data_IF_722040429830
#
_entry.id   IF_722040429830
#
_cell.length_a   1.000
_cell.length_b   1.000
_cell.length_c   1.000
_cell.angle_alpha   90.00
_cell.angle_beta   90.00
_cell.angle_gamma   90.00
#
_symmetry.space_group_name_H-M   'P 1'
#
loop_
_entity.id
_entity.type
_entity.pdbx_description
1 polymer ?
#
# COMPACT_ATOMS: atom_id res chain seq x y z
N UNK A 1 8.25 0.10 13.34
CA UNK A 1 9.13 0.18 14.92
C UNK A 1 10.56 -0.51 13.86
N UNK A 2 11.86 0.52 13.96
CA UNK A 2 13.38 0.36 13.49
C UNK A 2 14.00 0.03 14.96
N UNK A 3 15.28 -0.95 15.07
CA UNK A 3 16.40 -1.06 15.68
C UNK A 3 17.48 -0.27 15.50
N UNK A 4 18.01 0.59 16.40
CA UNK A 4 19.15 1.32 15.70
C UNK A 4 20.36 0.41 16.88
N UNK A 5 21.68 -0.32 16.31
CA UNK A 5 22.45 -0.68 17.38
C UNK A 5 24.16 -0.26 16.47
N UNK A 6 24.91 0.06 17.86
CA UNK A 6 25.97 0.29 17.96
C UNK A 6 27.13 -0.80 19.26
N UNK A 7 27.75 -1.06 18.24
CA UNK A 7 28.90 -1.70 19.34
C UNK A 7 30.29 -0.65 19.71
N UNK A 8 30.46 0.30 19.19
CA UNK A 8 31.62 1.20 19.47
C UNK A 8 31.34 2.72 20.50
N UNK A 9 32.22 3.19 20.85
CA UNK A 9 31.74 4.74 21.82
C UNK A 9 31.29 5.97 20.85
N UNK A 10 31.88 5.97 19.98
CA UNK A 10 31.36 6.95 18.96
C UNK A 10 29.99 6.23 18.18
N UNK A 11 29.93 4.90 18.03
CA UNK A 11 28.46 4.05 17.47
C UNK A 11 27.65 4.42 18.44
N UNK A 12 27.91 4.54 19.58
CA UNK A 12 26.90 4.74 20.99
C UNK A 12 26.72 6.60 20.58
N UNK A 13 27.15 7.35 20.27
CA UNK A 13 26.85 8.51 20.65
C UNK A 13 26.07 8.94 19.19
N UNK A 14 25.81 8.36 18.18
CA UNK A 14 25.92 8.35 16.56
C UNK A 14 24.10 7.82 17.04
N UNK A 15 24.14 6.98 17.91
CA UNK A 15 22.95 5.58 17.80
C UNK A 15 21.90 6.62 18.75
N UNK A 16 22.03 7.15 20.03
CA UNK A 16 21.48 8.01 20.38
C UNK A 16 20.92 9.36 19.86
N UNK A 17 21.32 9.80 19.15
CA UNK A 17 21.53 11.16 18.46
C UNK A 17 20.28 10.54 17.35
N UNK A 18 20.49 9.45 16.48
CA UNK A 18 19.11 9.07 15.62
C UNK A 18 17.98 8.24 16.10
N UNK A 19 18.12 7.51 17.50
CA UNK A 19 16.94 7.15 18.54
C UNK A 19 16.05 8.45 18.91
N UNK A 20 16.40 9.46 19.22
CA UNK A 20 16.06 11.02 19.35
C UNK A 20 15.30 11.18 18.73
N UNK A 21 15.93 10.82 17.17
CA UNK A 21 15.13 11.80 16.46
C UNK A 21 14.15 10.48 15.53
N UNK A 22 14.69 9.90 15.34
CA UNK A 22 13.72 8.34 14.63
C UNK A 22 12.47 8.03 14.92
N UNK A 23 11.55 8.53 14.37
CA UNK A 23 10.12 7.56 15.17
C UNK A 23 10.23 6.35 15.56
N UNK A 24 9.71 5.86 16.37
CA UNK A 24 9.33 4.34 16.39
C UNK A 24 10.60 3.47 16.34
N UNK A 25 11.53 4.04 17.13
CA UNK A 25 13.24 3.60 17.06
C UNK A 25 13.28 2.87 18.43
N UNK A 26 14.13 1.83 18.40
CA UNK A 26 14.26 1.38 19.68
C UNK A 26 16.28 1.33 19.62
N UNK A 27 16.86 1.77 20.75
CA UNK A 27 18.05 1.69 20.54
C UNK A 27 18.82 0.89 21.59
N UNK A 28 19.86 0.47 20.62
CA UNK A 28 20.93 -0.79 21.44
C UNK A 28 22.37 -0.31 21.41
N UNK A 29 22.67 -0.45 22.64
CA UNK A 29 24.05 -0.38 22.46
C UNK A 29 24.83 -1.17 23.74
N UNK A 30 26.25 -1.62 23.54
CA UNK A 30 26.83 -2.67 24.69
C UNK A 30 26.79 -1.69 26.18
N UNK A 31 26.83 -2.44 26.68
CA UNK A 31 26.42 -2.24 28.30
C UNK A 31 28.19 -1.81 28.49
N UNK A 32 29.16 -1.84 28.11
CA UNK A 32 30.67 -1.10 27.67
C UNK A 32 30.74 0.47 28.36
N UNK A 33 29.34 1.09 27.11
CA UNK A 33 29.65 2.25 26.92
C UNK A 33 27.85 2.98 27.50
N UNK A 34 27.69 2.39 28.84
CA UNK A 34 26.35 2.49 29.47
C UNK A 34 26.50 4.50 29.83
N UNK A 35 25.82 5.04 30.10
CA UNK A 35 25.69 6.31 30.88
C UNK A 35 25.01 6.59 31.72
N UNK A 36 24.24 5.24 31.97
CA UNK A 36 22.82 5.43 33.70
C UNK A 36 21.80 6.27 33.52
N UNK A 37 21.32 7.06 32.16
CA UNK A 37 20.15 7.21 31.83
C UNK A 37 19.98 7.04 30.68
N UNK A 38 19.61 4.99 30.60
CA UNK A 38 19.08 3.87 29.48
C UNK A 38 17.93 3.95 29.86
N UNK A 39 17.23 4.03 31.06
CA UNK A 39 16.25 3.17 31.70
C UNK A 39 15.42 4.14 31.02
N UNK A 40 15.42 5.51 31.84
CA UNK A 40 14.82 6.44 31.29
C UNK A 40 14.43 7.13 29.69
N UNK A 41 15.40 6.47 29.37
CA UNK A 41 15.47 6.94 28.04
C UNK A 41 15.05 5.83 27.39
N UNK A 42 14.65 4.81 27.83
CA UNK A 42 14.17 3.41 26.70
C UNK A 42 15.54 3.01 26.09
N UNK A 43 16.21 2.74 26.56
CA UNK A 43 17.62 2.38 25.59
C UNK A 43 17.97 1.20 26.07
N UNK A 44 18.24 0.20 25.02
CA UNK A 44 18.50 -1.26 25.65
C UNK A 44 19.77 -1.82 25.49
N UNK A 45 20.29 -2.14 26.75
CA UNK A 45 21.91 -2.55 26.82
C UNK A 45 21.67 -4.03 26.21
N UNK A 46 23.05 -4.57 25.86
CA UNK A 46 22.88 -5.76 25.39
C UNK A 46 24.59 -5.88 26.13
N UNK A 47 24.96 -7.49 26.42
CA UNK A 47 26.76 -7.88 26.58
C UNK A 47 26.96 -8.78 25.61
N UNK A 48 27.65 -8.96 25.37
CA UNK A 48 28.67 -9.68 24.62
C UNK A 48 28.59 -9.29 23.04
N UNK A 49 28.53 -10.54 21.91
CA UNK A 49 28.41 -10.19 21.10
C UNK A 49 27.20 -9.96 19.98
N UNK A 50 27.27 -9.16 19.30
CA UNK A 50 25.79 -8.07 18.54
C UNK A 50 25.12 -9.41 17.56
N UNK A 51 26.11 -10.46 17.33
CA UNK A 51 25.67 -11.73 16.32
C UNK A 51 24.21 -12.32 17.23
N UNK A 52 24.50 -12.08 18.16
CA UNK A 52 23.30 -12.95 19.12
C UNK A 52 22.21 -12.24 19.33
N UNK A 53 22.16 -10.96 18.96
CA UNK A 53 20.88 -10.37 19.51
C UNK A 53 20.49 -10.20 18.01
N UNK A 54 21.04 -9.92 16.53
CA UNK A 54 20.94 -9.77 15.54
C UNK A 54 19.67 -10.44 15.10
N UNK A 55 19.48 -12.17 14.78
CA UNK A 55 18.26 -13.25 14.89
C UNK A 55 17.49 -12.66 15.04
N UNK A 56 17.04 -11.72 16.62
CA UNK A 56 15.77 -11.67 17.50
C UNK A 56 15.39 -10.39 16.60
N UNK A 57 15.77 -9.39 16.78
CA UNK A 57 15.77 -7.99 15.74
C UNK A 57 15.22 -8.12 14.37
N UNK A 58 16.35 -8.58 13.47
CA UNK A 58 15.76 -9.57 12.09
C UNK A 58 14.35 -9.75 12.15
N UNK A 59 13.88 -10.47 12.91
CA UNK A 59 12.54 -11.48 13.21
C UNK A 59 11.44 -9.84 13.46
N UNK A 60 11.83 -9.25 14.63
CA UNK A 60 11.23 -8.26 14.95
C UNK A 60 10.68 -6.82 14.51
N UNK A 61 11.80 -6.13 13.81
CA UNK A 61 11.72 -5.07 13.54
C UNK A 61 11.53 -4.98 12.15
N UNK A 62 11.23 -3.92 11.77
CA UNK A 62 10.84 -3.64 9.67
C UNK A 62 12.15 -3.09 9.36
N UNK A 63 12.83 -2.13 10.14
CA UNK A 63 14.36 -2.25 9.49
C UNK A 63 15.12 -2.03 10.62
N UNK A 64 16.49 -2.27 10.40
CA UNK A 64 18.15 -2.25 11.39
C UNK A 64 18.60 -0.88 10.77
N UNK A 65 18.87 -0.22 11.94
CA UNK A 65 19.99 0.61 11.53
C UNK A 65 21.29 0.68 12.37
N UNK A 66 22.29 -0.27 11.81
CA UNK A 66 23.52 -1.02 12.13
C UNK A 66 24.96 -0.08 12.16
N UNK A 67 25.22 0.84 13.18
CA UNK A 67 26.81 1.85 13.23
C UNK A 67 28.30 0.29 13.48
N UNK A 68 27.80 0.37 12.53
CA UNK A 68 29.03 -1.22 12.18
C UNK A 68 29.25 -1.09 10.92
N UNK A 69 30.42 -1.68 10.66
CA UNK A 69 31.14 -1.70 9.30
C UNK A 69 30.47 -2.91 8.76
N UNK A 70 30.37 -2.39 7.15
CA UNK A 70 30.01 -2.70 6.11
C UNK A 70 29.69 -4.33 6.14
N UNK A 71 30.99 -4.52 5.74
CA UNK A 71 31.76 -5.99 5.86
C UNK A 71 31.06 -7.12 6.91
N UNK A 72 31.26 -6.28 8.22
CA UNK A 72 30.90 -6.86 9.23
C UNK A 72 29.55 -7.38 9.45
N UNK A 73 28.71 -6.05 8.88
CA UNK A 73 26.92 -6.70 8.96
C UNK A 73 26.50 -7.80 7.59
N UNK A 74 27.01 -7.64 6.23
CA UNK A 74 26.85 -8.55 5.49
C UNK A 74 26.88 -9.99 6.11
N UNK A 75 28.50 -9.87 6.47
CA UNK A 75 28.70 -11.62 7.14
C UNK A 75 27.46 -11.57 8.35
N UNK A 76 27.47 -10.63 8.96
CA UNK A 76 26.61 -11.18 10.28
C UNK A 76 24.56 -11.67 9.69
N UNK A 77 24.33 -11.00 8.42
CA UNK A 77 22.80 -11.26 8.29
C UNK A 77 23.14 -11.80 7.03
N UNK A 78 24.13 -12.40 6.56
CA UNK A 78 24.16 -13.15 5.06
C UNK A 78 23.23 -14.75 5.64
N UNK A 79 23.49 -15.68 7.04
CA UNK A 79 22.59 -16.59 7.35
C UNK A 79 21.45 -16.33 7.40
N UNK A 80 21.13 -14.71 8.02
CA UNK A 80 19.28 -14.70 8.26
C UNK A 80 18.59 -14.36 6.71
N UNK A 81 19.06 -14.20 5.69
CA UNK A 81 18.29 -13.82 4.66
C UNK A 81 17.31 -15.32 4.28
N UNK A 82 15.95 -14.82 3.69
CA UNK A 82 15.11 -15.54 3.26
C UNK A 82 14.84 -14.80 1.97
N UNK A 83 13.95 -14.01 1.63
CA UNK A 83 13.67 -13.01 0.43
C UNK A 83 13.35 -11.27 0.84
N UNK A 84 13.34 -10.64 -0.18
CA UNK A 84 13.78 -9.44 -0.45
C UNK A 84 11.97 -8.73 -0.16
N UNK A 85 11.33 -9.63 0.46
CA UNK A 85 9.50 -8.94 0.23
C UNK A 85 9.47 -8.98 1.86
N UNK A 86 9.97 -10.26 2.90
CA UNK A 86 9.98 -10.62 4.38
C UNK A 86 11.23 -9.89 4.40
N UNK A 87 12.46 -9.84 4.28
CA UNK A 87 13.44 -9.34 5.12
C UNK A 87 13.35 -8.20 5.42
N UNK A 88 14.29 -7.76 6.50
CA UNK A 88 13.59 -6.01 7.41
C UNK A 88 14.70 -4.82 6.58
N UNK A 89 14.50 -3.94 6.08
CA UNK A 89 15.03 -2.60 5.73
C UNK A 89 16.71 -3.09 6.52
N UNK A 90 17.80 -3.01 6.09
CA UNK A 90 19.21 -3.04 6.32
C UNK A 90 19.85 -1.20 6.17
N UNK A 91 20.17 -0.93 6.76
CA UNK A 91 20.71 0.27 6.78
C UNK A 91 22.15 0.20 7.78
N UNK A 92 23.52 0.72 7.03
CA UNK A 92 24.69 0.78 7.48
C UNK A 92 24.68 2.35 7.85
N UNK A 93 25.61 2.37 9.03
CA UNK A 93 26.34 3.58 9.12
C UNK A 93 27.62 3.78 9.46
N UNK A 94 28.92 4.26 8.83
CA UNK A 94 30.19 4.13 9.57
C UNK A 94 30.03 4.74 10.87
N UNK A 95 31.61 4.51 11.49
CA UNK A 95 31.62 5.19 12.67
C UNK A 95 31.78 6.44 13.02
N UNK A 96 32.25 7.54 12.04
CA UNK A 96 31.88 8.85 12.18
C UNK A 96 30.84 9.11 11.39
N UNK A 97 29.90 8.50 10.90
CA UNK A 97 28.81 8.83 10.80
C UNK A 97 28.72 9.73 8.92
N UNK A 98 29.62 9.54 8.52
CA UNK A 98 29.71 10.14 7.28
C UNK A 98 28.85 9.74 6.42
N UNK A 99 28.10 8.37 6.36
CA UNK A 99 27.69 7.52 5.28
C UNK A 99 26.58 6.85 5.46
N UNK A 100 25.39 6.82 5.18
CA UNK A 100 23.93 5.80 5.36
C UNK A 100 24.25 5.40 4.36
N UNK A 101 23.90 4.16 4.39
CA UNK A 101 24.06 3.12 3.38
C UNK A 101 23.26 1.82 3.26
N UNK A 102 22.11 2.10 2.18
CA UNK A 102 21.13 1.05 2.26
C UNK A 102 21.82 -0.44 1.48
N UNK A 103 21.67 -1.35 2.53
CA UNK A 103 22.11 -2.77 2.28
C UNK A 103 21.07 -4.08 2.02
N UNK A 104 20.05 -3.97 2.38
CA UNK A 104 19.12 -4.80 2.31
C UNK A 104 18.23 -4.33 2.37
N UNK A 105 16.91 -4.77 1.20
CA UNK A 105 15.39 -4.41 0.85
C UNK A 105 14.87 -3.15 1.03
N UNK A 106 16.02 -2.38 -0.05
CA UNK A 106 15.64 -1.27 -0.76
C UNK A 106 14.63 -0.31 -0.77
N UNK A 107 13.70 -1.05 -1.45
CA UNK A 107 13.02 -0.44 -2.51
C UNK A 107 11.29 -0.77 -1.56
N UNK A 108 10.55 -2.01 -1.70
CA UNK A 108 9.85 -2.43 -0.93
C UNK A 108 9.75 -2.97 0.92
N UNK A 109 10.84 -3.05 1.21
CA UNK A 109 11.36 -3.13 2.37
C UNK A 109 11.64 -1.97 3.39
N UNK A 110 11.82 -0.96 2.45
CA UNK A 110 12.06 0.46 2.82
C UNK A 110 13.13 1.16 3.11
N UNK A 111 14.58 0.28 3.52
CA UNK A 111 16.11 0.86 3.37
C UNK A 111 16.35 1.81 2.92
N UNK A 112 15.81 2.12 1.22
CA UNK A 112 16.13 3.71 0.49
C UNK A 112 15.77 4.30 1.35
N UNK A 113 14.06 4.64 1.77
CA UNK A 113 13.77 5.82 2.40
C UNK A 113 14.32 5.89 3.61
N UNK A 114 14.13 4.63 4.51
CA UNK A 114 15.25 4.38 6.16
C UNK A 114 16.12 5.42 5.73
N UNK A 115 17.44 5.50 4.97
CA UNK A 115 18.45 5.85 4.44
C UNK A 115 18.15 7.01 4.70
N UNK A 116 17.56 7.57 3.50
CA UNK A 116 17.01 9.23 3.40
C UNK A 116 17.22 9.80 4.88
N UNK A 117 16.27 9.14 5.08
CA UNK A 117 15.68 10.18 6.85
C UNK A 117 16.80 10.08 7.63
N UNK A 118 17.44 8.71 7.68
CA UNK A 118 18.85 9.05 8.78
C UNK A 118 19.94 9.55 8.20
N UNK A 119 20.24 9.72 7.19
CA UNK A 119 20.73 10.95 6.34
C UNK A 119 21.16 12.30 6.57
N UNK A 120 19.51 12.53 6.58
CA UNK A 120 18.84 13.86 7.19
C UNK A 120 19.37 14.60 8.54
N UNK A 121 18.57 13.11 9.02
CA UNK A 121 19.44 13.49 10.69
C UNK A 121 20.85 13.65 10.85
N UNK A 122 21.52 12.90 10.55
CA UNK A 122 22.62 12.99 10.39
C UNK A 122 23.72 13.97 10.04
N UNK A 123 22.78 14.40 8.96
CA UNK A 123 23.78 15.78 7.78
C UNK A 123 24.67 14.66 6.73
N UNK A 124 24.54 13.41 6.56
CA UNK A 124 25.11 12.40 5.93
C UNK A 124 25.05 12.35 5.02
N UNK A 125 26.18 11.69 3.66
CA UNK A 125 25.54 11.44 2.40
C UNK A 125 24.89 9.63 2.53
N UNK A 126 24.21 9.68 1.85
CA UNK A 126 23.39 9.20 1.78
C UNK A 126 23.75 8.43 0.17
N UNK A 127 23.68 6.80 0.59
CA UNK A 127 24.32 5.83 -0.55
C UNK A 127 23.60 4.74 -0.83
N UNK A 128 22.47 4.46 -2.21
CA UNK A 128 21.88 4.27 -2.32
C UNK A 128 22.05 3.85 -3.76
N UNK A 129 22.29 2.69 -4.29
CA UNK A 129 22.83 1.64 -5.54
C UNK A 129 21.55 1.31 -6.33
N UNK A 130 19.92 1.64 -6.11
CA UNK A 130 19.47 0.47 -6.69
C UNK A 130 19.28 1.39 -8.27
N UNK A 131 19.03 0.17 -9.06
CA UNK A 131 18.75 0.96 -10.38
C UNK A 131 18.01 2.02 -10.59
N UNK A 132 16.50 1.43 -10.17
CA UNK A 132 15.38 2.30 -10.44
C UNK A 132 15.54 4.21 -10.05
N UNK A 133 16.23 4.10 -8.66
CA UNK A 133 16.04 5.43 -7.89
C UNK A 133 17.33 6.25 -8.68
N UNK A 134 18.45 5.36 -9.16
CA UNK A 134 19.36 5.95 -9.77
C UNK A 134 18.92 6.67 -10.94
N UNK A 135 18.21 5.78 -11.60
CA UNK A 135 17.67 6.42 -13.14
C UNK A 135 16.35 7.19 -12.97
N UNK A 136 15.87 7.39 -11.73
CA UNK A 136 15.32 8.03 -11.63
C UNK A 136 13.45 7.60 -12.13
N UNK A 137 13.46 6.25 -12.64
CA UNK A 137 12.60 6.02 -13.56
C UNK A 137 11.12 4.77 -12.56
N UNK A 138 10.50 4.62 -12.72
CA UNK A 138 9.25 4.05 -12.58
C UNK A 138 9.67 2.44 -11.34
N UNK A 139 9.45 2.63 -10.16
CA UNK A 139 10.03 1.40 -9.30
C UNK A 139 8.74 0.71 -8.99
N UNK A 140 8.55 -0.19 -10.07
CA UNK A 140 7.18 -1.15 -10.53
C UNK A 140 6.74 -1.87 -9.12
N UNK A 141 7.74 -2.71 -8.55
CA UNK A 141 7.51 -2.87 -7.00
C UNK A 141 6.98 -1.90 -5.58
N UNK A 142 6.98 -0.53 -6.21
CA UNK A 142 6.45 0.80 -5.27
C UNK A 142 5.51 1.52 -6.32
N UNK A 143 4.85 1.24 -7.24
CA UNK A 143 3.98 1.70 -8.39
C UNK A 143 2.79 1.87 -7.39
N UNK A 144 2.06 2.80 -7.71
CA UNK A 144 1.13 3.36 -6.74
C UNK A 144 0.85 2.86 -5.30
N UNK A 145 1.87 2.63 -4.54
CA UNK A 145 1.37 2.15 -2.92
C UNK A 145 1.33 3.44 -2.58
N UNK A 146 1.86 4.69 -2.35
CA UNK A 146 1.18 5.62 -1.90
C UNK A 146 -0.35 6.13 -1.96
N UNK A 147 -0.63 5.64 -3.02
CA UNK A 147 -2.05 5.16 -3.55
C UNK A 147 -3.13 3.96 -2.59
N UNK A 148 -2.41 3.17 -1.96
CA UNK A 148 -2.92 2.05 -1.60
C UNK A 148 -3.09 0.92 -2.96
N UNK A 149 -2.58 1.17 -4.05
CA UNK A 149 -2.88 0.63 -5.15
C UNK A 149 -2.07 -0.75 -4.58
N UNK A 150 -2.75 -2.40 -4.89
CA UNK A 150 -2.44 -3.52 -4.40
C UNK A 150 -2.49 -4.20 -6.62
N UNK A 151 -0.74 -4.97 -6.56
CA UNK A 151 -0.68 -5.79 -7.79
C UNK A 151 -0.97 -7.65 -7.04
N UNK A 152 -1.70 -7.40 -8.29
CA UNK A 152 -2.67 -8.91 -8.34
C UNK A 152 -1.84 -10.15 -8.14
N UNK A 153 -0.88 -10.13 -8.67
CA UNK A 153 0.51 -10.93 -8.74
C UNK A 153 2.29 -10.39 -8.80
N UNK A 154 2.46 -11.18 -7.90
CA UNK A 154 4.51 -10.19 -8.10
C UNK A 154 5.03 -11.50 -8.97
N UNK A 155 4.23 -12.39 -9.87
CA UNK A 155 5.03 -13.33 -11.03
C UNK A 155 6.12 -12.38 -11.91
N UNK A 156 5.34 -11.43 -12.30
CA UNK A 156 6.14 -10.22 -13.19
C UNK A 156 6.76 -9.47 -12.52
N UNK A 157 7.01 -9.14 -11.39
CA UNK A 157 7.39 -7.61 -10.63
C UNK A 157 9.03 -7.91 -11.51
N UNK A 158 10.16 -8.55 -11.10
CA UNK A 158 11.18 -8.73 -11.78
C UNK A 158 11.48 -8.70 -13.50
N UNK A 159 10.28 -9.59 -13.74
CA UNK A 159 10.85 -8.83 -15.54
C UNK A 159 10.89 -7.58 -16.02
N UNK A 160 9.33 -7.05 -15.51
CA UNK A 160 8.89 -5.90 -16.00
C UNK A 160 10.08 -4.79 -15.58
N UNK A 161 10.48 -4.83 -14.21
CA UNK A 161 11.39 -3.82 -13.63
C UNK A 161 12.37 -3.86 -14.25
N UNK A 162 13.18 -5.16 -15.11
CA UNK A 162 13.97 -5.13 -15.67
C UNK A 162 14.15 -4.65 -17.43
N UNK A 163 12.46 -4.57 -17.84
CA UNK A 163 12.60 -3.73 -18.38
C UNK A 163 12.40 -2.39 -18.70
N UNK A 164 11.90 -2.07 -17.42
CA UNK A 164 11.62 -0.28 -17.38
C UNK A 164 13.36 0.09 -16.99
N UNK A 165 13.95 -0.59 -16.21
CA UNK A 165 15.53 -0.67 -16.11
C UNK A 165 16.42 -0.40 -17.26
N UNK A 166 16.13 -1.30 -18.25
CA UNK A 166 16.83 -1.34 -19.39
C UNK A 166 16.08 -0.62 -20.75
N UNK A 167 15.52 0.53 -20.19
CA UNK A 167 14.51 1.49 -21.32
C UNK A 167 13.87 0.61 -22.49
N UNK A 168 13.54 0.08 -22.15
CA UNK A 168 12.77 -1.10 -23.08
C UNK A 168 11.25 -0.04 -23.27
N UNK A 169 10.45 -0.73 -23.81
CA UNK A 169 8.81 0.05 -24.86
C UNK A 169 8.23 -0.76 -23.81
N UNK A 170 8.11 0.35 -22.16
CA UNK A 170 6.92 0.27 -21.48
C UNK A 170 5.49 1.12 -21.68
N UNK A 171 4.41 0.38 -21.46
CA UNK A 171 3.09 0.87 -21.64
C UNK A 171 2.88 0.88 -20.03
N UNK A 172 2.88 2.14 -19.55
CA UNK A 172 1.66 2.11 -18.27
C UNK A 172 -0.11 2.34 -18.86
N UNK A 173 -1.20 1.13 -18.70
CA UNK A 173 -2.06 1.64 -18.82
C UNK A 173 -2.99 1.77 -17.65
N UNK A 174 -3.78 3.09 -17.66
CA UNK A 174 -4.57 3.58 -16.57
C UNK A 174 -6.03 4.05 -16.97
N UNK A 175 -6.83 3.39 -16.75
CA UNK A 175 -7.84 3.32 -16.73
C UNK A 175 -8.85 3.65 -15.61
N UNK A 176 -7.97 3.46 -14.33
CA UNK A 176 -8.51 4.42 -13.39
C UNK A 176 -7.30 4.49 -12.32
N UNK A 177 -7.99 4.82 -10.79
CA UNK A 177 -6.80 5.53 -10.40
C UNK A 177 -6.32 6.59 -10.39
N UNK A 178 -6.07 7.23 -9.48
CA UNK A 178 -4.88 8.74 -8.91
C UNK A 178 -3.83 8.83 -10.32
N UNK A 179 -3.69 9.68 -10.68
CA UNK A 179 -3.10 10.18 -12.12
C UNK A 179 -1.71 10.70 -11.71
N UNK A 180 -1.76 11.15 -10.56
CA UNK A 180 -0.51 12.08 -10.14
C UNK A 180 0.99 11.30 -9.31
N UNK A 181 1.01 10.16 -9.75
CA UNK A 181 1.72 8.96 -9.43
C UNK A 181 3.63 9.36 -9.41
N UNK A 182 3.72 10.18 -10.99
CA UNK A 182 4.99 10.41 -11.25
C UNK A 182 5.49 12.01 -10.37
N UNK A 183 6.76 11.47 -9.66
CA UNK A 183 6.88 12.37 -8.86
C UNK A 183 8.38 13.00 -8.43
N UNK A 184 8.59 12.77 -9.94
CA UNK A 184 9.81 13.61 -10.40
C UNK A 184 9.37 14.80 -11.30
N UNK A 185 10.02 15.98 -11.45
CA UNK A 185 10.03 17.26 -11.96
C UNK A 185 10.77 17.23 -12.78
N UNK A 186 11.01 15.84 -13.65
CA UNK A 186 11.10 15.47 -14.86
C UNK A 186 10.22 14.79 -15.93
N UNK A 187 10.05 15.41 -16.84
CA UNK A 187 9.39 14.42 -17.74
C UNK A 187 9.76 13.08 -17.85
N UNK A 188 7.91 12.12 -17.95
CA UNK A 188 7.93 10.77 -18.69
C UNK A 188 9.43 10.31 -19.15
N UNK A 189 10.31 9.34 -19.24
CA UNK A 189 11.00 8.83 -20.09
C UNK A 189 10.69 8.01 -21.56
N UNK A 190 11.32 8.54 -22.37
CA UNK A 190 10.92 8.70 -24.13
C UNK A 190 10.31 6.85 -23.87
N UNK A 191 10.54 6.35 -23.32
CA UNK A 191 10.32 4.48 -23.93
C UNK A 191 9.26 4.39 -23.02
N UNK A 192 8.36 4.91 -21.65
CA UNK A 192 7.51 4.66 -21.23
C UNK A 192 6.31 5.18 -21.70
N UNK A 193 5.18 5.08 -22.07
CA UNK A 193 3.93 5.74 -23.03
C UNK A 193 2.82 5.14 -21.94
N UNK A 194 1.99 6.03 -21.48
CA UNK A 194 0.38 6.08 -21.18
C UNK A 194 -0.85 6.00 -21.94
N UNK A 195 -1.32 4.58 -21.84
CA UNK A 195 -2.37 4.58 -22.65
C UNK A 195 -3.99 4.55 -21.56
N UNK A 196 -4.98 5.08 -22.09
CA UNK A 196 -6.18 5.06 -21.80
C UNK A 196 -6.86 3.72 -21.50
N UNK A 197 -6.70 2.25 -22.36
CA UNK A 197 -7.10 1.29 -22.44
C UNK A 197 -6.08 -0.15 -22.63
N UNK A 198 -6.20 -1.05 -22.28
CA UNK A 198 -5.49 -2.47 -22.67
C UNK A 198 -5.23 -2.38 -24.36
N UNK A 199 -6.90 -2.37 -25.25
CA UNK A 199 -6.45 -2.81 -26.20
C UNK A 199 -5.30 -1.42 -27.55
N UNK A 200 -5.40 -0.67 -26.84
CA UNK A 200 -4.70 0.48 -26.91
C UNK A 200 -2.94 0.29 -27.03
N UNK A 201 -2.86 -0.15 -25.76
CA UNK A 201 -1.33 -1.10 -25.06
C UNK A 201 -0.87 -1.93 -25.88
N UNK A 202 -1.82 -3.13 -26.23
CA UNK A 202 -1.63 -3.69 -26.59
C UNK A 202 -1.54 -4.01 -28.83
N UNK A 203 -2.11 -3.29 -28.74
CA UNK A 203 -1.95 -2.25 -30.40
C UNK A 203 -0.04 -1.82 -30.51
N UNK A 204 0.08 -1.30 -29.37
CA UNK A 204 1.63 -0.82 -29.50
C UNK A 204 2.41 -1.85 -29.45
N UNK A 205 2.07 -2.59 -29.12
CA UNK A 205 3.44 -4.05 -29.17
C UNK A 205 4.25 -3.90 -27.59
N UNK A 206 3.99 -3.14 -26.52
CA UNK A 206 5.30 -2.92 -25.51
C UNK A 206 6.21 -4.15 -25.01
N UNK A 207 7.11 -3.84 -24.78
CA UNK A 207 8.06 -5.08 -24.39
C UNK A 207 7.64 -5.57 -22.77
N UNK A 208 6.71 -4.56 -22.23
CA UNK A 208 6.48 -4.74 -20.41
C UNK A 208 5.20 -3.81 -20.28
N UNK A 209 4.77 -4.34 -19.46
CA UNK A 209 3.41 -3.51 -19.27
C UNK A 209 3.07 -3.31 -17.49
N UNK A 210 2.48 -1.78 -17.70
CA UNK A 210 2.26 -1.65 -15.71
C UNK A 210 0.64 -1.48 -15.88
N UNK A 211 -0.06 -2.19 -15.99
CA UNK A 211 -1.73 -1.91 -16.06
C UNK A 211 -2.51 -1.96 -14.54
N UNK A 212 -2.92 -0.20 -14.90
CA UNK A 212 -3.87 0.01 -13.55
C UNK A 212 -5.08 -0.16 -13.94
N UNK A 213 -5.91 -0.49 -13.41
CA UNK A 213 -7.46 -0.96 -13.50
C UNK A 213 -8.28 -1.75 -12.49
N UNK A 214 -9.36 -1.32 -12.38
CA UNK A 214 -10.67 -2.09 -11.43
C UNK A 214 -11.62 -3.38 -12.45
N UNK A 215 -10.73 -3.05 -13.59
CA UNK A 215 -11.66 -4.12 -13.88
C UNK A 215 -11.47 -5.59 -14.46
N UNK A 216 -11.82 -6.66 -14.27
CA UNK A 216 -11.52 -8.13 -14.95
C UNK A 216 -10.99 -7.64 -16.32
N UNK A 217 -9.82 -7.98 -16.64
CA UNK A 217 -9.67 -8.19 -18.07
C UNK A 217 -10.25 -9.20 -18.86
N UNK A 218 -10.76 -9.10 -20.06
CA UNK A 218 -11.17 -9.90 -21.24
C UNK A 218 -9.94 -10.57 -21.52
N UNK A 219 -10.34 -12.14 -21.84
CA UNK A 219 -9.41 -12.62 -22.71
C UNK A 219 -8.44 -12.60 -23.39
N UNK A 220 -8.57 -11.50 -23.93
CA UNK A 220 -7.83 -11.30 -25.22
C UNK A 220 -6.59 -9.75 -25.10
N UNK A 221 -7.72 -9.08 -23.50
CA UNK A 221 -7.32 -8.31 -22.63
C UNK A 221 -5.61 -9.01 -21.91
N UNK A 222 -5.76 -10.29 -21.67
CA UNK A 222 -4.90 -11.25 -20.80
C UNK A 222 -3.72 -11.24 -21.22
N UNK A 223 -3.20 -11.18 -22.61
CA UNK A 223 -2.07 -11.24 -23.23
C UNK A 223 -1.26 -9.71 -22.73
N UNK A 224 -1.84 -9.33 -22.37
CA UNK A 224 -0.77 -7.86 -21.53
C UNK A 224 -0.18 -8.62 -20.64
N UNK A 225 -0.48 -9.10 -19.70
CA UNK A 225 0.12 -9.90 -18.62
C UNK A 225 1.12 -10.57 -19.22
N UNK A 226 1.13 -11.32 -20.08
CA UNK A 226 2.67 -12.33 -20.60
C UNK A 226 3.87 -11.46 -19.77
N UNK A 227 3.80 -10.07 -20.06
CA UNK A 227 4.92 -9.45 -19.19
C UNK A 227 4.14 -8.25 -18.85
N UNK A 228 3.29 -8.48 -18.08
CA UNK A 228 2.75 -7.06 -17.35
C UNK A 228 2.24 -7.36 -15.60
N UNK A 229 2.19 -6.16 -15.29
CA UNK A 229 1.84 -6.44 -13.84
C UNK A 229 0.48 -5.62 -13.79
N UNK A 230 -0.19 -6.10 -13.07
CA UNK A 230 -1.81 -5.65 -12.64
C UNK A 230 -1.93 -5.17 -11.62
N UNK A 231 -2.40 -3.82 -11.40
CA UNK A 231 -2.59 -2.95 -10.34
C UNK A 231 -4.22 -2.46 -9.84
N UNK A 232 -4.48 -3.06 -8.64
CA UNK A 232 -5.40 -2.61 -8.15
C UNK A 232 -5.60 -1.41 -7.69
N UNK A 233 -6.78 -0.39 -8.19
CA UNK A 233 -6.46 0.81 -7.59
C UNK A 233 -7.94 1.09 -6.39
N UNK A 234 -7.63 1.58 -5.57
CA UNK A 234 -9.58 1.70 -4.47
C UNK A 234 -10.12 2.65 -4.55
N UNK A 235 -10.95 1.99 -6.03
CA UNK A 235 -11.82 3.25 -6.66
C UNK A 235 -13.34 2.92 -6.57
N UNK A 236 -13.53 1.47 -6.25
CA UNK A 236 -15.03 1.27 -6.30
C UNK A 236 -15.74 1.44 -5.17
N UNK A 237 -16.91 1.91 -4.62
CA UNK A 237 -17.77 2.27 -3.78
C UNK A 237 -18.94 2.15 -3.83
N UNK A 238 -19.42 0.95 -2.84
CA UNK A 238 -20.17 -0.19 -2.62
C UNK A 238 -21.24 0.65 -1.51
N UNK A 239 -22.59 0.79 -1.90
CA UNK A 239 -24.01 1.71 -1.02
C UNK A 239 -24.79 0.05 -0.81
N UNK A 240 -24.81 -0.16 0.48
CA UNK A 240 -25.15 -1.10 1.28
C UNK A 240 -26.81 -1.14 2.06
N UNK A 241 -27.79 -1.47 1.52
CA UNK A 241 -29.02 -1.67 2.59
C UNK A 241 -29.01 -3.28 2.71
N UNK A 242 -29.67 -3.38 3.55
CA UNK A 242 -30.14 -4.93 4.17
C UNK A 242 -31.08 -4.37 5.23
N UNK A 243 -31.95 -6.14 5.39
CA UNK A 243 -32.54 -5.99 6.82
C UNK A 243 -32.03 -6.56 8.06
N UNK A 244 -32.31 -6.18 8.73
CA UNK A 244 -31.82 -6.61 10.08
C UNK A 244 -31.15 -7.85 10.15
N UNK A 245 -30.01 -8.51 10.91
CA UNK A 245 -29.98 -9.69 11.21
C UNK A 245 -29.36 -10.53 9.57
N UNK A 246 -29.34 -9.46 8.25
CA UNK A 246 -28.79 -10.33 7.27
C UNK A 246 -27.23 -11.06 7.40
N UNK A 247 -27.02 -12.11 6.58
CA UNK A 247 -25.62 -12.71 7.84
C UNK A 247 -24.25 -12.32 6.27
N UNK A 248 -23.35 -11.77 6.85
CA UNK A 248 -22.11 -11.76 5.83
C UNK A 248 -21.69 -12.99 4.91
N UNK A 249 -22.32 -13.97 4.82
CA UNK A 249 -22.28 -14.73 3.77
C UNK A 249 -23.15 -14.62 2.74
N UNK A 250 -24.38 -14.17 3.03
CA UNK A 250 -25.68 -13.39 2.32
C UNK A 250 -24.59 -11.78 1.38
N UNK A 251 -24.37 -10.98 2.58
CA UNK A 251 -24.16 -10.17 2.14
C UNK A 251 -22.55 -10.35 0.90
N UNK A 252 -21.74 -10.79 1.16
CA UNK A 252 -20.58 -11.38 0.69
C UNK A 252 -20.78 -12.11 -0.90
N UNK A 253 -22.18 -12.84 -0.93
CA UNK A 253 -22.27 -13.03 -2.12
C UNK A 253 -22.93 -11.97 -2.98
N UNK A 254 -23.74 -11.17 -2.25
CA UNK A 254 -24.21 -10.50 -3.38
C UNK A 254 -23.26 -9.53 -3.85
N UNK A 255 -22.18 -9.52 -2.74
CA UNK A 255 -21.28 -8.32 -3.79
C UNK A 255 -20.45 -9.01 -4.41
N UNK A 256 -20.08 -10.22 -4.44
CA UNK A 256 -19.45 -10.93 -5.41
C UNK A 256 -20.06 -11.00 -6.68
N UNK A 257 -20.66 -11.05 -6.61
CA UNK A 257 -21.90 -11.75 -7.51
C UNK A 257 -21.96 -10.29 -8.68
N UNK A 258 -22.52 -9.15 -8.32
CA UNK A 258 -22.41 -8.07 -8.72
C UNK A 258 -21.25 -7.59 -8.95
N UNK A 259 -19.84 -7.43 -8.44
CA UNK A 259 -18.72 -7.02 -9.31
C UNK A 259 -18.57 -8.02 -10.26
N UNK A 260 -18.70 -9.22 -10.16
CA UNK A 260 -18.05 -10.55 -11.20
C UNK A 260 -19.37 -9.72 -12.48
N UNK A 261 -20.70 -9.88 -12.77
CA UNK A 261 -21.51 -9.28 -13.45
C UNK A 261 -21.19 -7.62 -14.21
N UNK A 262 -20.93 -6.47 -13.03
CA UNK A 262 -19.95 -5.52 -13.61
C UNK A 262 -18.37 -5.79 -14.12
N UNK A 263 -17.90 -6.95 -14.12
CA UNK A 263 -16.45 -7.44 -14.58
C UNK A 263 -15.51 -6.78 -13.48
N UNK A 264 -15.94 -6.22 -12.36
CA UNK A 264 -15.08 -5.59 -11.23
C UNK A 264 -14.16 -6.47 -10.52
N UNK A 265 -13.01 -5.88 -10.02
CA UNK A 265 -12.44 -6.86 -9.29
C UNK A 265 -12.71 -6.44 -7.84
N UNK A 266 -12.97 -7.04 -6.65
CA UNK A 266 -13.56 -6.54 -5.60
C UNK A 266 -12.06 -6.61 -4.48
N UNK A 267 -11.01 -6.47 -5.03
CA UNK A 267 -9.55 -6.22 -4.59
C UNK A 267 -9.38 -4.22 -4.85
N UNK A 268 -10.21 -3.93 -5.81
CA UNK A 268 -10.41 -2.46 -5.79
C UNK A 268 -11.57 -1.90 -5.35
N UNK A 269 -12.27 -2.59 -4.10
CA UNK A 269 -13.15 -1.78 -3.61
C UNK A 269 -12.33 -1.03 -2.10
N UNK A 270 -12.71 -0.14 -1.91
CA UNK A 270 -12.51 1.01 -1.18
C UNK A 270 -13.29 0.90 -0.03
N UNK A 271 -14.49 1.19 -0.03
CA UNK A 271 -15.64 1.25 1.25
C UNK A 271 -17.20 1.12 0.65
N UNK A 272 -17.23 0.35 1.89
CA UNK A 272 -18.57 0.55 2.13
C UNK A 272 -19.70 1.21 2.56
N UNK A 273 -20.55 1.79 1.97
CA UNK A 273 -21.29 2.75 2.61
C UNK A 273 -23.30 2.34 3.04
N UNK A 274 -23.51 2.93 3.84
CA UNK A 274 -24.87 2.46 4.34
C UNK A 274 -25.61 3.77 5.59
N UNK A 275 -26.88 3.24 5.88
CA UNK A 275 -27.38 4.28 6.11
C UNK A 275 -26.99 3.89 7.89
N UNK A 276 -26.78 5.26 8.77
CA UNK A 276 -26.52 4.98 10.49
C UNK A 276 -27.21 3.87 11.28
N UNK A 277 -28.82 3.89 10.81
CA UNK A 277 -29.17 2.52 11.51
C UNK A 277 -28.61 1.20 11.68
N UNK A 278 -27.88 0.99 10.76
CA UNK A 278 -26.75 -0.26 10.02
C UNK A 278 -25.29 0.09 10.87
N UNK A 279 -25.48 1.04 11.34
CA UNK A 279 -23.84 0.81 11.97
C UNK A 279 -23.54 -0.10 13.00
N UNK A 280 -24.31 -0.41 13.01
CA UNK A 280 -24.10 -1.72 13.82
C UNK A 280 -24.59 -3.23 13.67
N UNK A 281 -24.69 -3.30 12.58
CA UNK A 281 -25.50 -4.19 11.48
C UNK A 281 -23.94 -5.56 11.68
N UNK A 282 -24.36 -6.84 12.05
CA UNK A 282 -22.69 -7.51 12.67
C UNK A 282 -22.56 -8.39 11.16
N UNK A 283 -23.50 -8.39 10.10
CA UNK A 283 -22.95 -9.08 8.95
C UNK A 283 -22.60 -7.86 8.11
N UNK A 284 -22.68 -6.80 8.11
CA UNK A 284 -21.92 -5.76 7.33
C UNK A 284 -20.62 -5.42 7.86
N UNK A 285 -20.59 -4.98 9.33
CA UNK A 285 -19.41 -5.32 10.20
C UNK A 285 -18.20 -6.11 9.93
N UNK A 286 -18.76 -7.17 9.39
CA UNK A 286 -17.87 -8.77 9.32
C UNK A 286 -17.38 -8.73 8.18
N UNK A 287 -17.92 -8.65 7.00
CA UNK A 287 -17.68 -8.50 5.72
C UNK A 287 -16.41 -7.22 5.69
N UNK A 288 -16.60 -5.74 6.13
CA UNK A 288 -15.88 -4.93 6.04
C UNK A 288 -14.30 -5.63 6.67
N UNK A 289 -14.56 -5.74 8.11
CA UNK A 289 -13.26 -6.21 8.43
C UNK A 289 -12.19 -7.26 7.95
N UNK A 290 -13.87 -8.18 7.46
CA UNK A 290 -12.73 -9.59 6.53
C UNK A 290 -11.76 -8.69 5.15
N UNK A 291 -12.50 -7.52 5.10
CA UNK A 291 -11.00 -7.44 3.32
C UNK A 291 -10.92 -5.95 4.19
N UNK A 292 -10.99 -5.50 4.93
CA UNK A 292 -10.31 -4.26 5.43
C UNK A 292 -10.89 -3.17 5.02
N UNK A 293 -12.15 -2.77 4.12
CA UNK A 293 -12.38 -1.52 3.66
C UNK A 293 -13.09 -0.64 4.95
N UNK A 294 -13.39 0.66 3.90
CA UNK A 294 -13.94 1.55 4.72
C UNK A 294 -15.45 1.30 5.22
N UNK A 295 -15.79 1.50 6.33
CA UNK A 295 -17.05 1.31 6.66
C UNK A 295 -17.91 2.66 6.72
N UNK A 296 -18.74 3.12 6.24
CA UNK A 296 -19.36 4.84 6.24
C UNK A 296 -20.63 4.65 6.77
N UNK A 297 -21.60 5.66 7.11
CA UNK A 297 -22.60 5.42 7.42
C UNK A 297 -23.40 6.96 7.19
N UNK A 298 -24.46 7.15 7.16
CA UNK A 298 -24.99 8.18 7.07
C UNK A 298 -26.34 8.38 7.57
N UNK A 299 -26.75 9.99 7.79
CA UNK A 299 -27.88 9.99 8.35
C UNK A 299 -29.02 9.94 7.80
N UNK A 300 -30.19 10.31 8.08
CA UNK A 300 -31.62 9.83 6.92
C UNK A 300 -31.34 11.26 6.60
N UNK A 301 -31.34 11.81 7.06
CA UNK A 301 -30.96 13.71 6.12
C UNK A 301 -30.07 14.12 5.48
N UNK A 302 -28.86 13.32 6.00
CA UNK A 302 -27.79 13.15 4.82
C UNK A 302 -28.11 12.75 4.08
N UNK A 303 -28.69 11.37 3.73
CA UNK A 303 -28.96 10.50 2.36
C UNK A 303 -29.94 11.47 1.69
N UNK A 304 -31.33 11.63 2.03
CA UNK A 304 -32.65 12.27 1.68
C UNK A 304 -31.83 14.01 1.00
N UNK A 305 -30.61 14.47 1.03
CA UNK A 305 -30.17 15.60 0.58
C UNK A 305 -29.12 15.35 -1.33
N UNK A 306 -29.47 13.91 -1.38
CA UNK A 306 -28.73 13.57 -2.38
C UNK A 306 -30.05 13.33 -3.03
N UNK A 307 -29.84 13.52 -4.64
CA UNK A 307 -30.43 13.36 -5.56
C UNK A 307 -30.64 11.73 -6.26
N UNK A 308 -31.78 11.23 -6.22
CA UNK A 308 -31.71 9.40 -6.27
C UNK A 308 -32.98 9.30 -7.77
N UNK A 309 -32.88 8.34 -8.38
CA UNK A 309 -33.60 8.08 -9.45
C UNK A 309 -34.47 7.14 -9.38
N UNK A 310 -34.88 6.68 -8.14
CA UNK A 310 -36.09 5.98 -7.33
C UNK A 310 -36.04 5.92 -6.02
N UNK A 311 -37.00 7.03 -5.68
CA UNK A 311 -37.16 7.09 -4.26
C UNK A 311 -38.19 6.34 -3.89
N UNK A 312 -38.26 5.68 -2.44
CA UNK A 312 -38.70 4.79 -2.01
C UNK A 312 -39.56 5.03 -0.65
N UNK A 313 -40.95 4.85 -0.67
CA UNK A 313 -41.89 5.51 0.48
C UNK A 313 -41.70 4.74 1.51
N UNK A 314 -41.38 3.25 1.20
CA UNK A 314 -41.80 2.11 1.96
C UNK A 314 -40.21 1.75 2.39
N UNK A 315 -39.09 2.50 1.96
CA UNK A 315 -37.62 2.59 3.05
C UNK A 315 -37.72 4.01 3.47
N UNK A 316 -38.86 5.21 3.17
CA UNK A 316 -38.24 6.21 3.80
C UNK A 316 -39.06 6.00 5.40
N UNK A 317 -40.60 5.39 5.45
CA UNK A 317 -41.14 4.65 6.62
C UNK A 317 -40.33 3.88 7.53
N UNK A 318 -39.67 3.03 7.29
CA UNK A 318 -38.88 2.15 8.05
C UNK A 318 -37.34 2.59 8.51
N UNK A 319 -36.90 3.57 7.82
CA UNK A 319 -35.34 4.29 7.75
C UNK A 319 -35.27 5.92 7.84
N UNK A 320 -36.35 6.55 7.33
CA UNK A 320 -36.46 8.04 7.19
C UNK A 320 -35.40 8.49 6.26
N UNK A 321 -35.06 7.85 5.22
CA UNK A 321 -34.72 8.03 3.80
C UNK A 321 -35.62 7.58 2.89
N UNK A 322 -35.52 8.49 1.45
CA UNK A 322 -36.18 7.74 0.38
C UNK A 322 -35.04 6.61 -0.13
N UNK A 323 -34.13 6.45 0.27
CA UNK A 323 -33.12 5.29 -0.45
C UNK A 323 -31.76 5.45 0.37
N UNK A 324 -30.95 4.12 0.48
CA UNK A 324 -30.16 3.70 1.30
C UNK A 324 -28.68 3.53 0.34
N UNK A 325 -28.76 2.22 -0.16
CA UNK A 325 -27.63 2.10 -1.48
C UNK A 325 -27.05 3.49 -2.38
N UNK A 326 -28.30 3.69 -2.73
CA UNK A 326 -27.59 4.47 -4.19
C UNK A 326 -27.21 6.18 -3.76
N UNK A 327 -27.54 6.39 -2.63
CA UNK A 327 -27.38 7.89 -1.73
C UNK A 327 -26.18 7.95 -1.18
N UNK A 328 -25.81 6.75 -0.13
CA UNK A 328 -24.89 6.29 0.03
C UNK A 328 -23.75 5.99 -0.55
N UNK A 329 -23.84 5.58 -1.51
CA UNK A 329 -22.68 5.55 -2.55
C UNK A 329 -22.62 6.64 -3.37
N UNK A 330 -23.21 7.34 -3.59
CA UNK A 330 -22.97 8.72 -4.33
C UNK A 330 -22.62 9.83 -3.26
N UNK A 331 -22.78 9.85 -2.51
CA UNK A 331 -22.25 10.96 -1.19
C UNK A 331 -20.62 10.29 -1.05
N UNK A 332 -20.28 9.51 -0.76
CA UNK A 332 -18.97 8.71 -0.58
C UNK A 332 -18.19 9.49 -1.85
N UNK A 333 -18.45 8.94 -3.03
CA UNK A 333 -17.91 8.51 -4.37
C UNK A 333 -17.43 10.29 -4.91
N UNK A 334 -18.82 11.11 -4.69
CA UNK A 334 -19.36 12.26 -5.25
C UNK A 334 -19.57 12.52 -6.67
N UNK A 335 -19.78 10.69 -7.41
CA UNK A 335 -20.10 10.57 -8.59
C UNK A 335 -21.75 11.19 -8.80
N UNK A 336 -21.99 11.79 -9.70
CA UNK A 336 -22.95 11.90 -10.59
C UNK A 336 -23.60 10.74 -11.02
N UNK A 337 -23.28 9.63 -11.61
CA UNK A 337 -23.88 8.48 -12.52
C UNK A 337 -23.16 7.33 -11.72
N UNK A 338 -24.01 6.32 -10.91
CA UNK A 338 -23.85 5.28 -10.80
C UNK A 338 -23.40 3.99 -11.93
N UNK A 339 -22.30 3.03 -11.77
CA UNK A 339 -22.19 2.43 -12.38
C UNK A 339 -23.32 1.30 -12.15
N UNK A 340 -23.91 1.02 -10.95
CA UNK A 340 -24.71 0.42 -10.68
C UNK A 340 -25.47 0.95 -9.91
N UNK A 341 -26.91 1.41 -10.57
CA UNK A 341 -28.31 2.47 -9.69
C UNK A 341 -28.64 1.62 -8.41
N UNK A 342 -28.98 0.32 -8.81
CA UNK A 342 -29.40 -0.78 -7.71
C UNK A 342 -29.94 -2.07 -8.10
N UNK A 343 -29.64 -2.85 -7.57
CA UNK A 343 -29.48 -4.15 -6.99
C UNK A 343 -30.03 -4.78 -6.17
N UNK A 344 -31.67 -5.33 -6.51
CA UNK A 344 -31.81 -6.37 -4.56
C UNK A 344 -31.96 -7.88 -4.85
N UNK A 345 -30.87 -8.40 -4.21
CA UNK A 345 -31.11 -9.84 -4.23
C UNK A 345 -31.04 -10.30 -2.54
N UNK A 346 -32.19 -11.25 -2.55
CA UNK A 346 -32.54 -11.79 -0.82
C UNK A 346 -32.52 -10.16 -0.09
N UNK A 347 -32.58 -10.18 1.05
CA UNK A 347 -32.69 -8.86 2.02
C UNK A 347 -31.48 -8.14 1.95
N UNK A 348 -30.77 -8.21 0.78
CA UNK A 348 -29.11 -7.00 0.01
C UNK A 348 -29.92 -6.37 -0.76
N UNK A 349 -29.67 -4.98 -0.97
CA UNK A 349 -29.78 -4.41 -1.75
C UNK A 349 -28.41 -3.23 -2.09
N UNK A 350 -27.86 -3.64 -3.20
CA UNK A 350 -26.77 -3.01 -3.38
C UNK A 350 -26.67 -1.93 -4.60
N UNK A 351 -25.70 -0.72 -4.60
CA UNK A 351 -25.38 0.02 -5.37
C UNK A 351 -23.53 0.54 -6.01
N UNK A 352 -23.31 0.80 -6.92
CA UNK A 352 -21.78 0.61 -7.28
C UNK A 352 -21.77 2.10 -8.14
N UNK A 353 -20.58 2.76 -7.33
CA UNK A 353 -20.11 4.02 -7.70
C UNK A 353 -18.70 3.75 -7.88
N UNK A 354 -18.01 4.58 -8.97
CA UNK A 354 -16.67 4.74 -9.02
C UNK A 354 -16.20 5.80 -8.24
N UNK A 355 -14.97 6.42 -7.79
CA UNK A 355 -14.24 7.59 -7.63
C UNK A 355 -13.86 7.67 -8.80
N UNK A 356 -13.88 9.39 -9.03
CA UNK A 356 -13.08 9.69 -9.74
C UNK A 356 -12.06 10.77 -9.96
N UNK A 357 -11.01 10.72 -10.82
CA UNK A 357 -9.27 10.90 -10.29
C UNK A 357 -9.31 11.64 -11.54
#
# INVERSE_FOLDING_TARGET
MYAIVAITKHGTDIARRVGEKLPNADVYYTNKFARGDEEEKGIRLFAGNVRLLLPSLFQTYRGLVLIISLGAVVRMIAPLLKDKKTDPAVVVIDDKGQYVISVLSGHLGGANELTRQVAEILHAQPVITTASDVQKTIAVDLFGRSFGWEWESAEKLTPVSAAVVNEQRVAVVQESGERNWWDYDTPLPNNIHVYHSVGEALAAKPDAALVVTHRLLSKEEEAILQNGVLYRPKVIVLGIGCNRGTTAEEIETVIRETLDELRFSIKSVKAVCTIALKKDEPGLLEVVRKYGWEFIYYTPEELNNVNIEQPSETVYRYTGAYGVSEPAAKLYSGAEKLELVKKKAGNVTISVALLQH
#
